data_IF_878667626696
#
_entry.id   IF_878667626696
#
_cell.length_a   1.000
_cell.length_b   1.000
_cell.length_c   1.000
_cell.angle_alpha   90.00
_cell.angle_beta   90.00
_cell.angle_gamma   90.00
#
_symmetry.space_group_name_H-M   'P 1'
#
loop_
_entity.id
_entity.type
_entity.pdbx_description
1 polymer ?
#
# COMPACT_ATOMS: atom_id res chain seq x y z
N UNK A 1 -19.52 28.15 14.31
CA UNK A 1 -19.89 26.45 14.30
C UNK A 1 -18.69 26.22 13.68
N UNK A 2 -17.11 26.82 13.69
CA UNK A 2 -15.88 26.14 13.29
C UNK A 2 -15.49 24.95 13.43
N UNK A 3 -15.49 24.14 14.76
CA UNK A 3 -15.19 22.76 15.00
C UNK A 3 -15.95 22.14 13.74
N UNK A 4 -17.45 22.24 14.02
CA UNK A 4 -17.87 20.92 12.69
C UNK A 4 -17.56 21.53 11.19
N UNK A 5 -17.35 22.54 10.77
CA UNK A 5 -17.16 22.44 9.30
C UNK A 5 -15.19 22.08 9.39
N UNK A 6 -14.61 22.02 10.30
CA UNK A 6 -13.50 21.17 9.83
C UNK A 6 -13.73 19.93 10.48
N UNK A 7 -14.27 19.33 11.61
CA UNK A 7 -14.70 18.16 11.75
C UNK A 7 -15.01 17.38 10.01
N UNK A 8 -15.90 17.73 9.59
CA UNK A 8 -16.36 17.46 8.06
C UNK A 8 -15.14 17.57 7.03
N UNK A 9 -14.56 18.45 6.47
CA UNK A 9 -13.68 18.59 6.25
C UNK A 9 -12.29 17.39 6.26
N UNK A 10 -12.32 16.87 8.05
CA UNK A 10 -10.92 15.75 8.15
C UNK A 10 -12.05 14.44 7.66
N UNK A 11 -13.43 14.00 7.90
CA UNK A 11 -14.48 12.68 7.66
C UNK A 11 -13.97 12.95 6.23
N UNK A 12 -14.64 13.74 5.06
CA UNK A 12 -14.36 13.71 3.67
C UNK A 12 -12.82 13.34 3.53
N UNK A 13 -12.13 14.08 3.79
CA UNK A 13 -10.09 13.31 3.41
C UNK A 13 -10.42 11.99 3.98
N UNK A 14 -10.30 11.37 5.05
CA UNK A 14 -10.31 10.32 5.07
C UNK A 14 -11.48 9.49 4.35
N UNK A 15 -11.94 9.72 4.08
CA UNK A 15 -13.04 9.16 3.47
C UNK A 15 -12.77 9.15 2.35
N UNK A 16 -12.34 9.90 0.99
CA UNK A 16 -11.99 10.08 -0.01
C UNK A 16 -10.69 9.45 -0.14
N UNK A 17 -9.68 9.88 0.53
CA UNK A 17 -8.04 8.89 0.66
C UNK A 17 -8.38 7.90 1.06
N UNK A 18 -9.23 7.36 1.89
CA UNK A 18 -9.02 6.01 2.59
C UNK A 18 -9.93 4.72 1.44
N UNK A 19 -11.25 4.92 1.03
CA UNK A 19 -12.01 4.75 -0.33
C UNK A 19 -11.37 4.48 -1.53
N UNK A 20 -10.87 5.33 -1.51
CA UNK A 20 -10.47 5.51 -2.97
C UNK A 20 -9.16 4.56 -3.25
N UNK A 21 -8.02 4.73 -2.27
CA UNK A 21 -7.37 3.79 -2.10
C UNK A 21 -7.57 2.64 -1.79
N UNK A 22 -8.72 2.10 -1.32
CA UNK A 22 -9.06 0.69 -1.10
C UNK A 22 -9.45 0.23 -2.41
N UNK A 23 -10.22 0.77 -3.53
CA UNK A 23 -11.00 0.45 -4.54
C UNK A 23 -9.57 0.11 -5.52
N UNK A 24 -8.44 1.54 -5.48
CA UNK A 24 -7.51 0.96 -6.09
C UNK A 24 -6.61 0.12 -6.11
N UNK A 25 -6.46 -0.23 -4.95
CA UNK A 25 -5.28 -0.60 -4.63
C UNK A 25 -5.83 -2.63 -4.53
N UNK A 26 -7.03 -2.37 -4.33
CA UNK A 26 -8.02 -3.96 -4.81
C UNK A 26 -7.87 -4.04 -6.55
N UNK A 27 -8.16 -3.25 -7.05
CA UNK A 27 -7.73 -3.62 -8.65
C UNK A 27 -6.90 -3.67 -9.14
N UNK A 28 -5.50 -3.06 -8.26
CA UNK A 28 -4.45 -3.72 -8.61
C UNK A 28 -3.92 -4.82 -8.65
N UNK A 29 -4.10 -5.30 -7.11
CA UNK A 29 -3.98 -6.70 -6.36
C UNK A 29 -4.75 -7.65 -7.66
N UNK A 30 -5.37 -6.97 -7.92
CA UNK A 30 -6.72 -8.87 -9.06
C UNK A 30 -5.76 -8.32 -9.91
N UNK A 31 -5.41 -7.35 -10.18
CA UNK A 31 -4.18 -7.55 -12.00
C UNK A 31 -2.93 -7.96 -12.18
N UNK A 32 -2.39 -7.08 -11.46
CA UNK A 32 -1.15 -7.10 -11.73
C UNK A 32 -0.27 -7.74 -9.60
N UNK A 33 -0.86 -8.19 -9.16
CA UNK A 33 -0.18 -8.43 -7.88
C UNK A 33 0.09 -6.81 -7.03
N UNK A 34 -0.41 -6.70 -5.73
CA UNK A 34 0.13 -5.67 -5.53
C UNK A 34 1.94 -6.00 -4.35
N UNK A 35 1.67 -7.39 -3.51
CA UNK A 35 2.07 -8.15 -2.95
C UNK A 35 2.76 -8.99 -3.06
N UNK A 36 4.13 -9.00 -3.02
CA UNK A 36 4.76 -10.26 -3.06
C UNK A 36 4.45 -11.75 -2.56
N UNK A 37 4.83 -12.65 -3.06
CA UNK A 37 4.33 -13.98 -2.04
C UNK A 37 4.89 -14.29 -0.37
N UNK A 38 4.43 -14.65 0.47
CA UNK A 38 5.24 -14.89 1.54
C UNK A 38 6.51 -15.71 1.92
N UNK A 39 6.92 -16.08 0.63
CA UNK A 39 8.32 -17.05 0.27
C UNK A 39 9.12 -15.94 -0.19
N UNK A 40 8.94 -14.70 -0.94
CA UNK A 40 9.51 -14.35 -1.30
C UNK A 40 9.47 -12.99 -0.66
N UNK A 41 8.68 -12.78 0.12
CA UNK A 41 8.90 -11.99 1.19
C UNK A 41 10.29 -12.76 2.71
N UNK A 42 10.15 -13.71 2.79
CA UNK A 42 10.95 -14.84 3.60
C UNK A 42 12.23 -14.52 3.19
N UNK A 43 12.88 -14.63 1.97
CA UNK A 43 13.64 -14.84 0.98
C UNK A 43 14.40 -13.44 1.00
N UNK A 44 13.68 -12.48 0.30
CA UNK A 44 14.17 -11.25 0.37
C UNK A 44 13.42 -10.82 -0.92
N UNK A 45 13.51 -9.30 -1.27
CA UNK A 45 13.05 -9.14 -2.43
C UNK A 45 14.66 -8.61 -3.45
N UNK A 46 15.35 -8.23 -2.61
CA UNK A 46 16.95 -7.97 -2.88
C UNK A 46 16.97 -9.71 -3.98
N UNK A 47 17.15 -10.67 -3.30
CA UNK A 47 17.01 -11.94 -3.80
C UNK A 47 16.24 -12.50 -4.85
N UNK A 48 15.09 -12.53 -4.76
CA UNK A 48 13.81 -13.01 -4.98
C UNK A 48 13.59 -12.37 -6.25
N UNK A 49 13.72 -10.61 -6.45
CA UNK A 49 13.29 -9.31 -7.65
C UNK A 49 14.74 -9.11 -8.22
N UNK A 50 15.46 -8.87 -7.49
CA UNK A 50 16.63 -7.99 -8.38
C UNK A 50 18.25 -9.13 -8.32
N UNK A 51 18.28 -10.50 -7.65
CA UNK A 51 19.25 -11.37 -7.72
C UNK A 51 20.26 -11.25 -7.10
N UNK A 52 20.36 -10.34 -6.38
CA UNK A 52 21.62 -10.02 -5.74
C UNK A 52 21.45 -9.93 -4.21
N UNK A 53 22.15 -9.71 -3.48
CA UNK A 53 22.53 -9.91 -1.60
C UNK A 53 23.18 -8.65 -1.45
N UNK A 54 22.31 -7.77 -0.61
CA UNK A 54 22.53 -6.64 -0.22
C UNK A 54 24.09 -6.24 0.52
N UNK A 55 24.33 -7.26 1.40
CA UNK A 55 25.84 -7.63 1.69
C UNK A 55 26.21 -8.62 1.62
N UNK A 56 27.29 -9.24 1.16
CA UNK A 56 28.85 -10.08 1.43
C UNK A 56 29.56 -9.75 2.48
N UNK A 57 29.79 -10.98 3.52
CA UNK A 57 30.88 -10.62 4.18
C UNK A 57 32.13 -10.63 3.70
#
# INVERSE_FOLDING_TARGET
TQLWSQFKGVLVTVLWSGIGSAILYKIVDMIVGLRPTADAEREGLDLTAHGEVAYHP
#
